data_IF_696756793179
#
_entry.id   IF_696756793179
#
_cell.length_a   1.000
_cell.length_b   1.000
_cell.length_c   1.000
_cell.angle_alpha   90.00
_cell.angle_beta   90.00
_cell.angle_gamma   90.00
#
_symmetry.space_group_name_H-M   'P 1'
#
loop_
_entity.id
_entity.type
_entity.pdbx_description
1 polymer ?
#
# COMPACT_ATOMS: atom_id res chain seq x y z
N UNK A 1 -4.29 -1.80 16.37
CA UNK A 1 -3.48 -2.27 15.05
C UNK A 1 -2.90 -0.88 14.30
N UNK A 2 -2.22 -1.18 13.48
CA UNK A 2 -1.93 0.08 12.03
C UNK A 2 -2.27 -0.28 10.78
N UNK A 3 -3.24 -0.15 9.82
CA UNK A 3 -3.14 -0.68 8.71
C UNK A 3 -2.51 -0.31 7.75
N UNK A 4 -1.78 -0.30 7.00
CA UNK A 4 -0.82 0.49 6.44
C UNK A 4 -1.41 0.06 4.69
N UNK A 5 -2.18 0.00 4.09
CA UNK A 5 -2.85 -0.33 3.26
C UNK A 5 -4.03 -0.93 2.30
N UNK A 6 -5.08 0.36 2.75
CA UNK A 6 -6.28 0.19 2.76
C UNK A 6 -6.85 1.22 1.22
N UNK A 7 -8.48 0.27 0.67
CA UNK A 7 -8.73 1.60 -0.31
C UNK A 7 -9.67 1.85 0.00
N UNK A 8 -10.03 3.28 -0.40
CA UNK A 8 -11.25 4.62 -0.09
C UNK A 8 -11.11 4.85 -1.95
N UNK A 9 -12.16 4.96 -2.59
CA UNK A 9 -11.78 5.50 -3.75
C UNK A 9 -13.77 6.07 -3.95
N UNK A 10 -13.62 7.29 -4.67
CA UNK A 10 -14.77 8.13 -5.12
C UNK A 10 -15.51 7.00 -5.48
N UNK A 11 -17.02 6.94 -4.87
CA UNK A 11 -18.39 5.80 -5.31
C UNK A 11 -18.44 5.72 -6.93
N UNK A 12 -18.17 6.53 -7.61
CA UNK A 12 -18.14 6.53 -8.92
C UNK A 12 -17.22 5.75 -9.42
N UNK A 13 -16.09 5.60 -9.20
CA UNK A 13 -15.02 5.22 -9.07
C UNK A 13 -14.75 3.73 -8.88
N UNK A 14 -15.34 3.93 -7.84
CA UNK A 14 -15.72 2.49 -6.90
C UNK A 14 -16.59 1.26 -8.19
N UNK A 15 -17.58 1.90 -8.35
CA UNK A 15 -18.36 1.03 -8.80
C UNK A 15 -17.84 0.56 -9.98
N UNK A 16 -16.79 1.52 -10.84
CA UNK A 16 -16.48 1.28 -12.05
C UNK A 16 -15.40 -0.29 -11.90
N UNK A 17 -14.80 -0.03 -10.69
CA UNK A 17 -13.45 -1.15 -10.74
C UNK A 17 -14.51 -1.92 -10.15
N UNK A 18 -15.40 -2.38 -9.21
CA UNK A 18 -16.21 -3.31 -9.10
C UNK A 18 -16.46 -4.39 -10.55
N UNK A 19 -17.46 -2.93 -11.56
CA UNK A 19 -17.91 -3.46 -12.51
C UNK A 19 -16.87 -4.34 -13.10
N UNK A 20 -15.15 -3.63 -13.57
CA UNK A 20 -14.47 -4.32 -14.21
C UNK A 20 -13.89 -5.48 -13.57
N UNK A 21 -13.67 -6.16 -12.28
CA UNK A 21 -13.62 -7.27 -11.30
C UNK A 21 -14.63 -8.19 -12.24
N UNK A 22 -15.67 -7.59 -11.80
CA UNK A 22 -16.73 -9.01 -11.84
C UNK A 22 -16.66 -9.55 -13.83
N UNK A 23 -16.29 -8.44 -14.26
CA UNK A 23 -16.45 -8.79 -16.19
C UNK A 23 -14.90 -9.76 -16.34
N UNK A 24 -13.70 -9.98 -15.42
CA UNK A 24 -12.87 -10.11 -16.11
C UNK A 24 -11.57 -11.23 -15.08
N UNK A 25 -12.19 -11.37 -13.59
CA UNK A 25 -11.88 -11.89 -12.71
C UNK A 25 -13.18 -12.61 -11.89
N UNK A 26 -12.81 -13.63 -11.39
CA UNK A 26 -13.73 -14.63 -10.36
C UNK A 26 -13.37 -14.19 -9.10
N UNK A 27 -12.69 -12.67 -8.44
CA UNK A 27 -11.84 -11.81 -7.57
C UNK A 27 -13.57 -10.80 -7.58
N UNK A 28 -14.89 -11.34 -6.58
CA UNK A 28 -15.71 -10.77 -6.35
C UNK A 28 -15.37 -9.83 -5.55
N UNK A 29 -15.96 -8.27 -5.47
CA UNK A 29 -15.66 -7.24 -4.42
C UNK A 29 -16.63 -7.35 -3.49
N UNK A 30 -17.29 -7.85 -2.74
CA UNK A 30 -18.43 -8.01 -2.39
C UNK A 30 -18.40 -7.22 -0.90
N UNK A 31 -17.62 -6.49 -0.58
CA UNK A 31 -17.36 -5.60 0.92
C UNK A 31 -17.98 -4.33 0.71
N UNK A 32 -18.58 -3.70 1.76
CA UNK A 32 -18.69 -2.24 1.86
C UNK A 32 -17.84 -1.10 1.22
N UNK A 33 -18.39 -0.07 0.48
CA UNK A 33 -17.41 0.82 0.15
C UNK A 33 -17.33 2.04 0.74
N UNK A 34 -18.52 2.44 0.87
CA UNK A 34 -18.84 3.73 1.62
C UNK A 34 -17.95 3.84 3.01
N UNK A 35 -16.89 5.05 2.79
CA UNK A 35 -15.89 5.33 3.91
C UNK A 35 -15.77 4.79 4.91
N UNK A 36 -16.90 5.58 5.80
CA UNK A 36 -17.33 5.05 7.03
C UNK A 36 -17.87 3.76 7.64
N UNK A 37 -18.43 3.30 6.22
CA UNK A 37 -18.43 1.27 6.94
C UNK A 37 -17.10 0.79 6.77
N UNK A 38 -16.65 1.27 5.22
CA UNK A 38 -15.16 0.48 5.51
C UNK A 38 -14.09 0.94 6.93
N UNK A 39 -14.29 1.89 7.10
CA UNK A 39 -13.33 2.58 8.51
C UNK A 39 -14.18 2.08 10.15
N UNK A 40 -15.38 1.72 9.59
CA UNK A 40 -16.37 0.90 11.04
C UNK A 40 -15.81 -0.32 11.06
N UNK A 41 -15.33 -0.91 10.29
CA UNK A 41 -15.31 -2.52 10.10
C UNK A 41 -14.03 -2.66 10.64
N UNK A 42 -12.60 -1.44 10.20
CA UNK A 42 -11.37 -2.41 10.39
C UNK A 42 -11.25 -1.41 12.07
N UNK A 43 -11.95 -0.64 12.48
CA UNK A 43 -11.97 -0.12 13.96
C UNK A 43 -12.47 -1.08 14.83
N UNK A 44 -13.76 -1.74 14.96
CA UNK A 44 -14.45 -2.96 14.95
C UNK A 44 -13.14 -3.86 15.42
N UNK A 45 -12.30 -4.96 14.42
CA UNK A 45 -10.96 -5.20 14.10
C UNK A 45 -10.13 -4.47 15.33
N UNK A 46 -9.89 -3.75 15.73
CA UNK A 46 -9.15 -2.80 16.99
C UNK A 46 -7.91 -2.12 15.81
N UNK A 47 -8.41 -1.69 14.69
CA UNK A 47 -7.41 -0.83 14.00
C UNK A 47 -7.20 0.55 14.54
N UNK A 48 -6.39 1.07 15.12
CA UNK A 48 -6.94 2.49 15.47
C UNK A 48 -6.34 3.78 14.16
N UNK A 49 -4.96 3.20 13.60
CA UNK A 49 -4.80 4.14 12.60
C UNK A 49 -5.20 3.29 11.14
N UNK A 50 -5.50 3.74 9.94
CA UNK A 50 -4.88 3.35 8.62
C UNK A 50 -4.68 4.27 7.27
N UNK A 51 -3.75 3.49 7.43
CA UNK A 51 -3.48 4.54 5.43
C UNK A 51 -4.50 4.02 4.27
N UNK A 52 -5.24 4.66 3.68
CA UNK A 52 -5.86 4.84 2.28
C UNK A 52 -5.36 5.30 1.13
N UNK A 53 -5.76 4.80 0.62
CA UNK A 53 -5.32 5.50 -0.81
C UNK A 53 -6.94 5.53 -2.12
N UNK A 54 -6.30 5.48 -3.30
CA UNK A 54 -6.74 5.46 -4.30
C UNK A 54 -5.28 5.94 -5.75
N UNK A 55 -5.58 5.50 -6.75
CA UNK A 55 -4.63 5.80 -7.57
C UNK A 55 -5.18 6.22 -8.90
N UNK A 56 -4.25 7.49 -9.57
CA UNK A 56 -4.91 8.10 -10.89
C UNK A 56 -4.15 7.25 -11.76
N UNK A 57 -5.51 6.39 -12.85
CA UNK A 57 -5.18 5.41 -13.57
C UNK A 57 -5.14 5.97 -15.13
N UNK A 58 -5.28 7.27 -15.35
CA UNK A 58 -4.87 8.05 -16.02
C UNK A 58 -4.69 9.57 -15.86
N UNK A 59 -4.00 10.32 -17.34
CA UNK A 59 -3.65 11.39 -16.55
C UNK A 59 -4.97 12.49 -16.02
N UNK A 60 -5.04 13.31 -15.62
CA UNK A 60 -5.96 14.51 -15.82
C UNK A 60 -6.54 14.09 -14.44
N UNK A 61 -6.47 13.55 -13.42
CA UNK A 61 -7.39 12.95 -12.07
C UNK A 61 -6.95 12.69 -11.40
N UNK A 62 -5.78 13.29 -11.09
CA UNK A 62 -4.77 12.74 -9.71
C UNK A 62 -5.08 14.07 -8.94
N UNK A 63 -5.36 15.45 -9.04
CA UNK A 63 -5.68 16.39 -8.42
C UNK A 63 -6.83 16.50 -7.95
N UNK A 64 -8.23 15.84 -8.32
CA UNK A 64 -9.67 15.55 -7.91
C UNK A 64 -9.58 14.06 -6.72
N UNK A 65 -8.71 13.15 -7.01
CA UNK A 65 -8.47 12.02 -6.53
C UNK A 65 -7.51 12.82 -4.99
N UNK A 66 -6.63 13.72 -4.80
CA UNK A 66 -5.73 13.70 -4.01
C UNK A 66 -6.30 14.37 -2.66
N UNK A 67 -7.68 15.52 -3.59
CA UNK A 67 -8.74 16.50 -2.63
C UNK A 67 -9.79 15.41 -2.36
N UNK A 68 -10.36 14.77 -2.95
CA UNK A 68 -11.36 13.69 -2.45
C UNK A 68 -10.63 12.91 -1.22
N UNK A 69 -9.46 12.59 -1.28
CA UNK A 69 -8.88 11.78 -0.38
C UNK A 69 -8.13 12.44 0.96
N UNK A 70 -7.90 13.73 0.38
CA UNK A 70 -8.17 15.02 1.75
C UNK A 70 -9.08 15.22 2.32
N UNK A 71 -10.25 15.12 1.97
CA UNK A 71 -11.23 15.88 2.44
C UNK A 71 -11.78 14.30 3.27
N UNK A 72 -11.90 13.37 2.28
CA UNK A 72 -12.39 12.30 3.47
C UNK A 72 -11.77 11.42 4.92
N UNK A 73 -10.15 11.89 4.38
CA UNK A 73 -9.54 11.86 5.82
C UNK A 73 -9.81 13.03 6.69
N UNK A 74 -10.79 13.82 6.43
CA UNK A 74 -10.87 15.09 7.66
C UNK A 74 -12.58 14.34 7.95
N UNK A 75 -13.40 13.62 7.25
CA UNK A 75 -14.51 13.26 7.94
C UNK A 75 -14.34 11.84 8.49
N UNK A 76 -13.76 11.28 8.15
CA UNK A 76 -12.75 9.65 9.13
C UNK A 76 -12.32 10.66 10.44
N UNK A 77 -12.15 11.73 10.30
CA UNK A 77 -11.46 11.61 11.71
C UNK A 77 -10.02 11.21 12.23
N UNK A 78 -9.88 11.04 13.44
CA UNK A 78 -8.27 10.93 13.80
C UNK A 78 -7.83 9.65 13.63
N UNK A 79 -6.63 9.05 13.26
CA UNK A 79 -6.44 7.88 12.58
C UNK A 79 -6.26 7.65 11.28
N UNK A 80 -7.41 8.37 10.27
CA UNK A 80 -7.26 7.74 8.91
C UNK A 80 -6.56 8.33 7.99
N UNK A 81 -5.33 8.32 7.38
CA UNK A 81 -4.26 8.67 6.87
C UNK A 81 -4.05 8.60 5.20
N UNK A 82 -4.49 9.91 4.26
CA UNK A 82 -4.48 9.54 3.12
C UNK A 82 -3.12 9.35 2.55
N UNK A 83 -3.09 8.43 1.36
CA UNK A 83 -2.07 8.40 0.87
C UNK A 83 -2.23 9.38 -0.92
N UNK A 84 -1.74 10.31 -1.31
CA UNK A 84 -1.67 10.49 -2.42
C UNK A 84 -1.68 9.71 -3.42
N UNK A 85 -1.90 10.29 -4.91
CA UNK A 85 -1.64 9.88 -6.10
C UNK A 85 -0.87 11.14 -7.64
N UNK A 86 -0.20 10.32 -8.05
CA UNK A 86 0.25 11.38 -8.92
C UNK A 86 -0.04 10.47 -10.64
N UNK A 87 -0.15 11.34 -11.52
CA UNK A 87 0.04 10.47 -12.91
C UNK A 87 1.28 11.45 -13.75
N UNK A 88 2.50 10.00 -14.23
CA UNK A 88 3.45 11.41 -15.15
C UNK A 88 3.40 11.55 -16.13
N UNK A 89 2.37 11.09 -16.38
CA UNK A 89 1.79 12.19 -17.82
C UNK A 89 0.86 13.57 -17.48
N UNK A 90 0.96 13.87 -16.39
CA UNK A 90 0.37 14.87 -16.22
C UNK A 90 1.78 15.96 -16.11
N UNK A 91 1.04 17.52 -16.43
CA UNK A 91 1.90 18.68 -15.87
C UNK A 91 2.95 18.51 -15.47
N UNK A 92 2.82 18.34 -14.14
CA UNK A 92 3.27 18.58 -12.84
C UNK A 92 3.12 17.33 -11.79
N UNK A 93 3.45 16.50 -12.13
CA UNK A 93 3.34 15.32 -11.01
C UNK A 93 4.13 15.61 -9.50
N UNK A 94 5.18 16.34 -9.83
CA UNK A 94 5.73 16.78 -8.37
C UNK A 94 4.63 18.18 -7.60
N UNK A 95 4.51 18.82 -8.18
CA UNK A 95 3.65 19.88 -7.78
C UNK A 95 2.36 19.36 -7.21
N UNK A 96 1.48 18.51 -8.03
CA UNK A 96 0.32 17.65 -7.92
C UNK A 96 0.72 16.81 -6.50
N UNK A 97 2.09 16.22 -6.59
CA UNK A 97 2.41 15.69 -5.11
C UNK A 97 2.68 16.32 -3.72
N UNK A 98 3.08 17.37 -3.99
CA UNK A 98 3.68 18.82 -3.06
C UNK A 98 2.28 19.20 -2.85
N UNK A 99 1.09 19.35 -3.38
CA UNK A 99 -0.13 19.20 -3.05
C UNK A 99 -0.80 18.64 -2.49
N UNK A 100 -0.77 18.04 -2.70
CA UNK A 100 -1.93 16.32 -1.83
C UNK A 100 -0.74 16.25 -0.42
N UNK A 101 0.40 16.73 -0.07
CA UNK A 101 1.39 16.62 1.04
C UNK A 101 0.57 17.55 2.05
N UNK A 102 0.57 19.25 0.93
CA UNK A 102 -0.45 20.03 2.26
C UNK A 102 -1.26 20.01 2.30
N UNK A 103 -2.60 19.59 1.45
CA UNK A 103 -3.40 18.83 1.68
C UNK A 103 -3.83 17.60 2.85
N UNK A 104 -2.35 17.12 3.26
CA UNK A 104 -2.90 16.43 4.52
C UNK A 104 -2.39 14.74 4.20
N UNK A 105 -2.23 14.74 2.92
CA UNK A 105 -1.58 13.42 2.68
C UNK A 105 -0.04 12.88 3.27
N UNK A 106 0.13 11.91 3.29
CA UNK A 106 1.15 11.50 4.57
C UNK A 106 2.38 10.38 3.17
N UNK A 107 2.08 10.14 1.93
CA UNK A 107 2.69 9.50 1.15
C UNK A 107 1.99 9.23 -0.05
N UNK A 108 2.64 8.47 -0.53
CA UNK A 108 2.33 8.11 -2.45
C UNK A 108 1.98 7.19 -2.34
N UNK A 109 0.58 6.56 -3.34
CA UNK A 109 0.60 5.16 -3.87
C UNK A 109 0.99 4.99 -5.29
N UNK A 110 1.81 3.77 -5.28
CA UNK A 110 2.05 3.74 -7.31
C UNK A 110 1.35 2.33 -7.23
N UNK A 111 0.81 2.06 -8.14
CA UNK A 111 0.31 1.15 -9.02
C UNK A 111 0.66 0.89 -10.06
N UNK A 112 1.79 0.30 -10.64
CA UNK A 112 2.79 0.09 -12.00
C UNK A 112 1.71 -0.15 -13.37
N UNK A 113 0.65 -1.23 -12.80
CA UNK A 113 0.03 -1.93 -13.46
C UNK A 113 -1.13 -1.08 -14.23
N UNK A 114 -2.09 -0.61 -13.59
CA UNK A 114 -2.84 0.24 -13.33
C UNK A 114 -2.34 1.54 -13.92
N UNK A 115 -1.66 2.19 -13.55
CA UNK A 115 -1.28 3.66 -13.90
C UNK A 115 -0.57 3.78 -15.17
N UNK A 116 0.28 2.32 -15.50
CA UNK A 116 1.11 2.08 -16.65
C UNK A 116 2.57 2.62 -16.78
N UNK A 117 2.76 2.76 -16.09
CA UNK A 117 4.50 3.61 -15.47
C UNK A 117 4.72 2.90 -14.45
N UNK A 118 6.33 3.01 -14.22
CA UNK A 118 7.40 2.45 -13.30
C UNK A 118 7.36 3.05 -12.38
N UNK A 119 7.56 2.31 -10.77
CA UNK A 119 8.51 3.37 -10.09
C UNK A 119 9.72 4.42 -10.19
N UNK A 120 10.16 3.65 -10.76
CA UNK A 120 11.69 4.45 -11.08
C UNK A 120 11.77 5.27 -12.56
N UNK A 121 10.53 5.57 -12.81
CA UNK A 121 10.09 6.37 -14.58
C UNK A 121 10.73 7.93 -13.97
N UNK A 122 11.72 8.59 -14.37
CA UNK A 122 12.10 9.63 -14.61
C UNK A 122 11.70 10.91 -14.37
N UNK A 123 10.03 11.03 -14.75
CA UNK A 123 9.40 12.17 -14.01
C UNK A 123 8.35 11.65 -13.16
N UNK A 124 8.74 10.67 -12.25
CA UNK A 124 8.37 10.61 -11.06
C UNK A 124 9.04 10.81 -10.34
N UNK A 125 10.22 11.54 -10.18
CA UNK A 125 11.28 11.25 -9.78
C UNK A 125 11.56 12.95 -8.54
N UNK A 126 10.55 14.04 -8.93
CA UNK A 126 9.86 15.29 -8.13
C UNK A 126 9.19 14.68 -7.42
N UNK A 127 8.82 14.27 -7.73
CA UNK A 127 6.80 13.42 -6.37
C UNK A 127 7.68 12.80 -5.51
N UNK A 128 8.59 11.66 -5.97
CA UNK A 128 9.45 11.35 -4.82
C UNK A 128 10.35 12.10 -3.76
N UNK A 129 10.73 13.05 -4.76
CA UNK A 129 11.58 13.72 -3.72
C UNK A 129 10.62 14.12 -2.78
N UNK A 130 9.59 14.50 -3.15
CA UNK A 130 8.34 15.89 -2.38
C UNK A 130 7.98 14.75 -1.22
N UNK A 131 7.77 13.60 -1.98
CA UNK A 131 7.61 12.56 -0.48
C UNK A 131 8.28 12.62 0.96
N UNK A 132 10.03 12.47 0.30
CA UNK A 132 11.05 12.16 0.95
C UNK A 132 11.31 13.21 2.10
N UNK A 133 11.13 14.36 1.74
CA UNK A 133 11.36 15.75 2.38
C UNK A 133 9.95 15.57 3.51
N UNK A 134 8.54 15.36 3.38
CA UNK A 134 7.85 15.07 3.76
C UNK A 134 7.73 14.31 5.36
N UNK A 135 8.80 13.24 4.92
CA UNK A 135 8.68 12.13 5.97
C UNK A 135 7.78 11.26 5.75
N UNK A 136 7.56 11.15 4.36
CA UNK A 136 6.16 10.17 3.42
C UNK A 136 6.95 9.29 3.06
N UNK A 137 5.95 8.34 2.95
CA UNK A 137 6.29 6.91 2.52
C UNK A 137 5.77 6.63 1.13
N UNK A 138 6.64 5.66 0.18
CA UNK A 138 5.57 5.57 -0.98
C UNK A 138 5.28 3.77 -0.65
N UNK A 139 4.24 3.89 -0.76
CA UNK A 139 2.88 2.07 -0.84
C UNK A 139 2.78 1.98 -2.85
N UNK A 140 3.81 1.12 -2.62
CA UNK A 140 3.97 0.52 -4.07
C UNK A 140 3.57 -1.11 -4.56
N UNK A 141 2.65 -1.20 -5.39
CA UNK A 141 2.38 -2.57 -5.73
C UNK A 141 2.98 -2.59 -7.33
N UNK A 142 4.32 -2.87 -6.92
CA UNK A 142 5.27 -3.27 -8.00
C UNK A 142 5.29 -5.15 -8.40
N UNK A 143 3.98 -5.68 -7.77
CA UNK A 143 4.38 -6.93 -8.53
C UNK A 143 3.26 -7.10 -9.72
N UNK A 144 3.35 -8.51 -10.29
CA UNK A 144 2.28 -8.46 -11.36
C UNK A 144 0.86 -8.67 -10.66
N UNK A 145 0.09 -8.41 -11.31
CA UNK A 145 -1.45 -8.86 -11.30
C UNK A 145 -1.56 -9.80 -11.94
N UNK A 146 -2.79 -10.92 -11.85
CA UNK A 146 -2.16 -12.21 -11.91
C UNK A 146 -2.54 -12.44 -13.39
N UNK A 147 -3.12 -11.41 -14.36
CA UNK A 147 -3.10 -11.68 -16.22
C UNK A 147 -1.97 -10.43 -16.24
N UNK A 148 -1.26 -9.63 -15.83
CA UNK A 148 0.01 -9.40 -16.60
C UNK A 148 0.92 -10.31 -17.31
N UNK A 149 1.70 -10.25 -18.38
CA UNK A 149 2.68 -10.86 -18.70
C UNK A 149 3.83 -10.00 -18.90
N UNK A 150 4.14 -9.04 -18.27
CA UNK A 150 4.95 -8.20 -18.05
C UNK A 150 5.93 -9.10 -16.88
N UNK A 151 7.57 -9.08 -17.07
CA UNK A 151 8.36 -9.72 -16.66
C UNK A 151 9.38 -8.51 -15.97
N UNK A 152 8.98 -7.20 -15.26
CA UNK A 152 9.45 -6.52 -14.04
C UNK A 152 10.37 -7.23 -13.11
N UNK A 153 11.40 -6.84 -13.28
CA UNK A 153 12.71 -6.83 -11.70
C UNK A 153 11.78 -5.85 -11.03
N UNK A 154 11.31 -6.00 -10.30
CA UNK A 154 10.80 -5.23 -8.95
C UNK A 154 12.11 -4.75 -7.98
N UNK A 155 12.23 -5.62 -7.51
CA UNK A 155 13.73 -5.66 -6.67
C UNK A 155 14.54 -4.86 -6.78
N UNK A 156 15.50 -5.03 -8.24
CA UNK A 156 16.24 -4.14 -9.08
C UNK A 156 15.94 -2.81 -9.24
N UNK A 157 14.48 -2.18 -9.25
CA UNK A 157 13.87 -1.20 -9.87
C UNK A 157 13.83 -0.07 -7.98
N UNK A 158 12.96 -1.03 -7.30
CA UNK A 158 13.09 -0.45 -5.86
C UNK A 158 14.26 0.02 -5.10
N UNK A 159 15.60 -0.72 -5.82
CA UNK A 159 16.63 -0.35 -5.01
C UNK A 159 17.12 0.50 -5.87
N UNK A 160 17.57 0.74 -7.11
CA UNK A 160 17.80 1.88 -7.81
C UNK A 160 16.79 2.99 -7.12
N UNK A 161 15.65 3.13 -6.90
CA UNK A 161 14.74 3.90 -6.21
C UNK A 161 15.38 4.78 -5.28
N UNK A 162 15.55 3.31 -4.11
CA UNK A 162 16.18 4.24 -2.69
C UNK A 162 17.46 4.65 -2.75
N UNK A 163 18.24 4.03 -3.67
CA UNK A 163 19.75 4.45 -4.19
C UNK A 163 19.73 6.13 -4.26
N UNK A 164 18.50 6.31 -4.97
CA UNK A 164 18.46 7.71 -5.87
C UNK A 164 17.95 8.86 -5.26
N UNK A 165 17.02 8.23 -3.86
CA UNK A 165 16.05 8.79 -2.98
C UNK A 165 16.63 8.45 -1.52
N UNK A 166 17.56 9.15 -0.87
CA UNK A 166 18.23 8.25 0.32
C UNK A 166 17.53 8.29 1.01
N UNK A 167 16.24 9.39 1.16
CA UNK A 167 15.46 9.65 2.85
C UNK A 167 14.13 9.07 2.51
N UNK A 168 13.69 8.45 1.15
CA UNK A 168 12.48 7.88 0.77
C UNK A 168 12.45 6.46 2.13
N UNK A 169 11.01 6.15 2.19
CA UNK A 169 10.68 4.96 2.97
C UNK A 169 9.80 4.06 1.42
N UNK A 170 10.01 3.03 1.24
CA UNK A 170 9.49 2.35 0.93
C UNK A 170 8.70 1.48 0.98
N UNK A 171 6.97 0.75 0.90
CA UNK A 171 6.80 -0.43 1.26
C UNK A 171 5.99 -0.91 -0.16
N UNK A 172 6.47 -1.96 0.07
CA UNK A 172 5.99 -2.86 -0.91
C UNK A 172 4.88 -3.35 -1.11
N UNK A 173 3.97 -3.60 -1.39
CA UNK A 173 2.84 -4.41 -1.36
C UNK A 173 2.77 -6.17 -1.81
N UNK A 174 1.78 -6.35 -1.24
CA UNK A 174 1.53 -8.24 -1.48
C UNK A 174 3.05 -9.03 -1.06
N UNK A 175 3.30 -8.21 0.04
CA UNK A 175 4.36 -9.10 0.20
C UNK A 175 6.01 -9.45 -0.53
N UNK A 176 5.82 -8.51 -1.74
CA UNK A 176 6.64 -8.42 -2.86
C UNK A 176 6.29 -9.15 -3.51
N UNK A 177 5.16 -10.77 -3.18
CA UNK A 177 5.24 -11.27 -4.24
C UNK A 177 5.26 -11.02 -6.00
N UNK A 178 5.64 -11.62 -6.33
CA UNK A 178 6.44 -13.11 -6.42
C UNK A 178 7.86 -13.08 -6.22
N UNK A 179 8.61 -12.47 -5.90
CA UNK A 179 9.71 -11.80 -5.43
C UNK A 179 10.34 -11.43 -3.73
N UNK A 180 9.15 -12.07 -2.97
CA UNK A 180 9.56 -12.03 -1.95
C UNK A 180 10.71 -12.11 -1.24
N UNK A 181 11.36 -13.35 -1.63
CA UNK A 181 13.03 -14.12 -1.09
C UNK A 181 14.10 -12.55 -1.40
N UNK A 182 13.92 -12.25 -2.63
CA UNK A 182 15.09 -10.96 -3.19
C UNK A 182 14.78 -9.69 -2.36
N UNK A 183 13.27 -9.33 -2.34
CA UNK A 183 12.71 -8.30 -1.46
C UNK A 183 13.63 -8.39 0.24
N UNK A 184 13.30 -9.90 0.65
CA UNK A 184 13.81 -9.91 2.48
C UNK A 184 15.33 -9.73 2.46
N UNK A 185 16.11 -10.58 0.76
CA UNK A 185 17.42 -10.41 1.10
C UNK A 185 17.85 -8.76 0.78
N UNK A 186 17.26 -7.88 0.16
CA UNK A 186 17.07 -6.45 0.10
C UNK A 186 16.91 -5.62 1.40
N UNK A 187 16.07 -6.14 2.27
CA UNK A 187 16.03 -5.50 3.47
C UNK A 187 16.77 -5.85 4.27
N UNK A 188 17.86 -6.35 4.20
CA UNK A 188 19.39 -7.22 4.96
C UNK A 188 20.44 -5.76 5.23
N UNK A 189 20.03 -5.27 4.00
CA UNK A 189 21.13 -3.55 3.42
C UNK A 189 19.89 -2.39 3.71
N UNK A 190 18.94 -2.51 3.44
CA UNK A 190 18.44 -1.44 2.78
C UNK A 190 17.26 -1.33 3.86
N UNK A 191 17.23 -0.64 4.95
CA UNK A 191 16.50 0.01 6.46
C UNK A 191 15.45 0.52 6.22
N UNK A 192 15.23 1.28 5.08
CA UNK A 192 13.57 2.11 4.44
C UNK A 192 12.87 0.93 3.33
N UNK A 193 13.47 0.10 3.70
CA UNK A 193 12.31 -0.87 2.65
C UNK A 193 11.89 -1.78 3.21
N UNK A 194 10.35 -1.64 3.10
CA UNK A 194 9.66 -2.66 3.90
C UNK A 194 8.33 -3.68 2.86
N UNK A 195 7.70 -4.45 3.61
CA UNK A 195 7.02 -5.20 2.98
C UNK A 195 5.56 -5.34 3.55
N UNK A 196 4.11 -5.28 3.12
CA UNK A 196 3.14 -5.46 3.71
C UNK A 196 2.42 -6.76 3.81
N UNK A 197 1.71 -7.33 4.61
CA UNK A 197 1.34 -8.44 4.73
C UNK A 197 0.22 -9.02 3.91
N UNK A 198 -0.10 -8.08 2.93
CA UNK A 198 -1.51 -7.71 1.92
C UNK A 198 -1.14 -9.19 1.14
N UNK A 199 -2.45 -10.08 1.15
CA UNK A 199 -2.78 -11.35 0.23
C UNK A 199 -1.72 -12.74 0.82
N UNK A 200 -0.72 -12.53 1.42
CA UNK A 200 0.38 -13.31 1.53
C UNK A 200 0.13 -14.31 3.18
N UNK A 201 -0.93 -13.98 4.16
CA UNK A 201 -0.87 -14.76 4.82
C UNK A 201 -2.74 -15.25 5.31
N UNK A 202 -3.31 -15.08 4.57
CA UNK A 202 -4.90 -15.01 5.01
C UNK A 202 -5.09 -16.30 4.05
N UNK A 203 -5.60 -17.37 5.12
CA UNK A 203 -5.99 -18.74 4.88
C UNK A 203 -6.93 -18.72 3.83
N UNK A 204 -7.80 -17.56 3.32
CA UNK A 204 -8.65 -17.70 2.04
C UNK A 204 -8.08 -16.87 0.84
N UNK A 205 -6.76 -16.39 1.16
CA UNK A 205 -5.95 -15.90 -0.20
C UNK A 205 -6.09 -16.41 -1.38
N UNK A 206 -6.18 -16.15 -2.63
CA UNK A 206 -5.76 -16.56 -3.72
C UNK A 206 -4.86 -16.95 -4.29
N UNK A 207 -3.55 -16.09 -3.44
CA UNK A 207 -2.39 -16.30 -3.29
C UNK A 207 -1.86 -17.79 -3.19
N UNK A 208 -1.56 -18.68 -3.89
CA UNK A 208 -0.94 -19.83 -3.65
C UNK A 208 0.38 -19.92 -2.64
N UNK A 209 1.09 -19.04 -2.72
CA UNK A 209 2.74 -18.56 -1.96
C UNK A 209 2.60 -18.61 -0.75
N UNK A 210 2.99 -19.76 -0.12
CA UNK A 210 3.03 -19.78 1.50
C UNK A 210 4.70 -18.96 1.92
N UNK A 211 4.20 -17.99 2.44
CA UNK A 211 5.26 -17.78 3.54
C UNK A 211 6.30 -17.94 4.41
N UNK A 212 7.25 -18.71 4.78
CA UNK A 212 7.48 -19.71 5.33
C UNK A 212 7.77 -18.69 7.03
N UNK A 213 7.86 -19.24 8.27
CA UNK A 213 7.84 -18.50 9.32
C UNK A 213 9.19 -17.85 9.16
N UNK A 214 10.48 -18.44 9.43
CA UNK A 214 11.80 -18.60 9.37
C UNK A 214 11.55 -16.85 8.36
N UNK A 215 11.06 -16.74 7.03
CA UNK A 215 11.48 -15.72 6.53
C UNK A 215 10.31 -14.39 6.72
N UNK A 216 9.42 -14.62 7.47
CA UNK A 216 9.00 -14.01 8.66
C UNK A 216 10.19 -13.29 9.83
N UNK A 217 10.11 -13.99 10.44
CA UNK A 217 11.03 -13.76 11.89
C UNK A 217 12.47 -13.11 10.84
N UNK A 218 12.68 -13.15 9.74
CA UNK A 218 13.80 -12.68 9.12
C UNK A 218 13.92 -10.83 8.76
N UNK A 219 12.26 -10.98 8.59
CA UNK A 219 12.00 -9.71 7.68
C UNK A 219 11.12 -9.12 8.97
N UNK A 220 11.13 -9.50 10.36
CA UNK A 220 9.83 -8.85 11.63
C UNK A 220 10.43 -7.35 11.70
N UNK A 221 11.32 -6.81 11.24
CA UNK A 221 11.57 -5.90 11.84
C UNK A 221 11.37 -4.56 10.84
N UNK A 222 10.69 -5.07 9.39
CA UNK A 222 10.47 -3.93 8.00
C UNK A 222 9.17 -4.78 7.52
N UNK A 223 8.34 -5.50 8.05
CA UNK A 223 7.55 -6.26 7.65
C UNK A 223 5.99 -4.90 8.84
N UNK A 224 5.23 -4.66 7.83
CA UNK A 224 4.12 -4.29 8.22
C UNK A 224 2.74 -4.53 8.20
N UNK A 225 1.80 -4.57 8.69
CA UNK A 225 0.48 -4.93 8.37
C UNK A 225 -0.39 -4.22 7.15
N UNK A 226 -0.57 -4.56 6.49
CA UNK A 226 -1.77 -4.53 5.02
C UNK A 226 -2.36 -5.24 5.02
N UNK A 227 -3.86 -4.60 4.13
CA UNK A 227 -4.81 -5.68 4.17
C UNK A 227 -5.35 -5.86 2.85
N UNK A 228 -5.33 -4.75 2.04
CA UNK A 228 -6.20 -3.92 0.44
C UNK A 228 -7.28 -4.21 1.13
N UNK A 229 -8.18 -3.82 1.91
CA UNK A 229 -9.14 -3.68 2.23
C UNK A 229 -9.97 -2.54 1.55
N UNK A 230 -10.95 -2.20 1.02
CA UNK A 230 -11.98 -3.98 1.15
C UNK A 230 -11.76 -4.57 -0.56
N UNK A 231 -10.87 -4.16 -0.83
CA UNK A 231 -10.28 -4.93 -2.45
C UNK A 231 -10.45 -6.66 -2.08
N UNK A 232 -10.25 -6.72 -1.31
CA UNK A 232 -9.99 -8.72 -1.30
C UNK A 232 -11.69 -9.36 -0.88
N UNK A 233 -11.39 -10.72 -1.16
CA UNK A 233 -12.29 -11.63 -1.46
C UNK A 233 -12.86 -12.29 -0.21
N UNK A 234 -12.13 -11.91 0.88
CA UNK A 234 -11.97 -12.55 2.05
C UNK A 234 -12.12 -11.38 3.61
N UNK A 235 -12.39 -11.89 4.61
CA UNK A 235 -13.01 -11.36 5.55
C UNK A 235 -11.98 -10.43 6.17
N UNK A 236 -11.56 -9.05 6.94
CA UNK A 236 -10.54 -8.35 7.10
C UNK A 236 -9.52 -8.76 7.60
N UNK A 237 -9.89 -9.81 8.83
CA UNK A 237 -9.21 -10.23 9.76
C UNK A 237 -8.22 -11.44 9.61
N UNK A 238 -8.05 -11.58 7.66
CA UNK A 238 -7.57 -12.62 7.06
C UNK A 238 -6.15 -12.60 7.16
N UNK A 239 -5.51 -11.49 7.36
CA UNK A 239 -3.89 -11.59 7.34
C UNK A 239 -3.46 -11.54 8.71
N UNK A 240 -4.30 -11.00 9.28
CA UNK A 240 -3.60 -11.37 11.18
C UNK A 240 -3.98 -12.55 11.75
N UNK A 241 -5.12 -13.55 11.39
CA UNK A 241 -5.35 -14.82 11.64
C UNK A 241 -4.35 -15.46 10.89
N UNK A 242 -4.39 -15.68 9.56
CA UNK A 242 -2.43 -16.40 9.02
C UNK A 242 -1.44 -15.84 9.81
N UNK A 243 -1.33 -14.83 10.13
CA UNK A 243 0.21 -14.28 11.04
C UNK A 243 0.35 -15.18 12.01
N UNK A 244 -1.15 -15.24 12.86
CA UNK A 244 -1.06 -15.91 14.16
C UNK A 244 -0.94 -17.78 13.77
N UNK A 245 -1.25 -18.30 12.65
CA UNK A 245 -0.97 -19.98 12.39
C UNK A 245 0.29 -19.96 12.19
N UNK A 246 1.23 -19.04 12.27
CA UNK A 246 2.50 -19.30 12.34
C UNK A 246 3.69 -19.25 13.25
N UNK A 247 2.30 -19.68 14.35
CA UNK A 247 2.67 -19.56 15.90
C UNK A 247 4.31 -18.58 15.91
N UNK A 248 4.44 -17.49 15.18
CA UNK A 248 5.34 -16.33 16.00
C UNK A 248 4.75 -15.73 17.42
N UNK A 249 5.91 -15.18 18.04
CA UNK A 249 6.07 -14.85 19.35
C UNK A 249 5.06 -13.23 19.22
N UNK A 250 4.10 -12.98 20.19
CA UNK A 250 3.68 -11.88 20.50
C UNK A 250 4.37 -10.56 20.41
N UNK A 251 5.32 -10.52 20.01
CA UNK A 251 6.62 -9.39 20.71
C UNK A 251 6.66 -9.69 18.92
N UNK A 252 6.56 -10.24 17.87
CA UNK A 252 6.58 -9.75 16.53
C UNK A 252 5.40 -9.54 15.92
N UNK A 253 4.15 -10.32 16.16
CA UNK A 253 3.35 -10.23 15.77
C UNK A 253 2.71 -8.15 16.34
N UNK A 254 2.90 -7.95 17.29
CA UNK A 254 2.67 -6.80 17.54
C UNK A 254 3.67 -5.81 17.09
N UNK A 255 5.22 -6.12 16.76
CA UNK A 255 6.13 -5.43 15.98
C UNK A 255 5.29 -5.28 14.14
N UNK A 256 4.84 -6.64 13.82
CA UNK A 256 4.22 -5.97 11.99
C UNK A 256 2.76 -5.52 12.26
N UNK A 257 2.11 -5.51 13.49
CA UNK A 257 0.96 -5.06 13.49
C UNK A 257 0.54 -3.83 13.72
N UNK A 258 2.01 -3.62 14.37
CA UNK A 258 1.60 -1.97 15.14
C UNK A 258 2.99 -1.07 15.31
N UNK A 259 4.07 -1.34 15.61
CA UNK A 259 5.22 -0.88 16.13
C UNK A 259 5.89 -0.35 14.20
N UNK A 260 6.04 -1.20 13.48
CA UNK A 260 6.86 -1.07 12.08
C UNK A 260 6.02 0.43 11.13
N UNK A 261 5.22 0.48 11.40
CA UNK A 261 4.26 1.18 10.73
C UNK A 261 4.33 2.37 11.07
N UNK A 262 4.76 2.89 12.80
CA UNK A 262 4.99 4.22 12.98
C UNK A 262 6.27 4.61 12.59
N UNK A 263 6.94 3.92 12.38
CA UNK A 263 8.34 4.36 10.94
C UNK A 263 8.51 4.73 9.77
N UNK A 264 7.01 4.54 9.27
CA UNK A 264 7.14 5.07 8.16
C UNK A 264 6.77 6.68 8.06
N UNK A 265 5.99 7.21 8.71
CA UNK A 265 5.93 8.74 8.17
C UNK A 265 5.25 8.85 10.31
N UNK A 266 5.20 10.34 10.89
CA UNK A 266 4.74 10.83 11.68
C UNK A 266 3.12 11.26 11.42
N UNK A 267 2.71 10.72 10.58
CA UNK A 267 1.01 10.77 10.71
C UNK A 267 0.69 9.08 11.35
N UNK A 268 1.43 8.66 11.17
CA UNK A 268 1.23 6.96 11.62
C UNK A 268 1.54 6.79 12.87
N UNK A 269 2.49 7.58 14.20
CA UNK A 269 3.60 7.37 14.92
C UNK A 269 2.24 7.93 16.02
#
# INVERSE_FOLDING_TARGET
MIDVHTHLHPPRLFAAIRRWFAERSTWMLEHPTEPHDVARIMREHGVEKFAFCSYAHKPGIARDLNDWLAATARELGAGAVPLGTVHVDDPDPAGDMRDALRAGCAGLKVHEDVQRFELDDPRLAGALDAVAEHEGFVLVHAGHIPWSNDTHDGPARVAQVLERHPALRVVVAHFGMPDYLRYLDLMQSEPRLFLDTTMAFAPESPSRVRVAREDVERGAKQIVYGTDWPNIPYAYDGEVRGLRDLSLDEATIRAITTENARRLTPALA
#
